data_IF_126014374487
#
_entry.id   IF_126014374487
#
_cell.length_a   1.000
_cell.length_b   1.000
_cell.length_c   1.000
_cell.angle_alpha   90.00
_cell.angle_beta   90.00
_cell.angle_gamma   90.00
#
_symmetry.space_group_name_H-M   'P 1'
#
loop_
_entity.id
_entity.type
_entity.pdbx_description
1 polymer ?
#
# COMPACT_ATOMS: atom_id res chain seq x y z
N UNK A 1 -34.82 -62.88 56.03
CA UNK A 1 -34.57 -62.61 54.66
C UNK A 1 -34.33 -63.82 53.48
N UNK A 2 -35.28 -63.97 52.22
CA UNK A 2 -35.19 -65.16 51.68
C UNK A 2 -34.00 -65.14 50.77
N UNK A 3 -33.37 -65.89 50.27
CA UNK A 3 -31.77 -66.66 50.06
C UNK A 3 -31.99 -66.03 48.25
N UNK A 4 -33.36 -66.17 47.62
CA UNK A 4 -33.47 -66.24 46.52
C UNK A 4 -33.61 -63.80 46.66
N UNK A 5 -34.37 -63.75 47.50
CA UNK A 5 -34.22 -61.80 47.72
C UNK A 5 -32.74 -61.02 47.96
N UNK A 6 -31.59 -62.52 48.65
CA UNK A 6 -30.50 -62.51 48.94
C UNK A 6 -29.62 -61.95 47.42
N UNK A 7 -29.77 -63.11 46.66
CA UNK A 7 -29.46 -63.24 45.01
C UNK A 7 -29.22 -61.89 44.47
N UNK A 8 -30.94 -61.77 44.19
CA UNK A 8 -31.74 -60.40 43.76
C UNK A 8 -31.06 -59.16 44.07
N UNK A 9 -30.68 -58.94 45.24
CA UNK A 9 -30.39 -57.78 46.12
C UNK A 9 -28.58 -57.55 45.20
N UNK A 10 -27.84 -58.37 45.15
CA UNK A 10 -26.58 -58.31 45.30
C UNK A 10 -26.41 -58.53 43.68
N UNK A 11 -27.15 -58.60 42.84
CA UNK A 11 -26.82 -58.53 41.55
C UNK A 11 -27.11 -57.38 41.11
N UNK A 12 -27.76 -56.63 42.18
CA UNK A 12 -28.99 -55.03 41.65
C UNK A 12 -27.50 -54.49 42.09
N UNK A 13 -27.13 -54.64 43.28
CA UNK A 13 -25.75 -53.65 44.00
C UNK A 13 -24.86 -53.87 42.48
N UNK A 14 -23.91 -54.86 41.79
CA UNK A 14 -23.14 -55.53 40.93
C UNK A 14 -23.24 -54.31 39.86
N UNK A 15 -24.67 -54.21 39.28
CA UNK A 15 -25.10 -53.31 37.89
C UNK A 15 -25.24 -52.31 38.07
N UNK A 16 -25.57 -52.00 39.37
CA UNK A 16 -25.89 -50.16 39.91
C UNK A 16 -24.32 -49.71 39.82
N UNK A 17 -23.17 -50.80 40.49
CA UNK A 17 -21.59 -50.63 40.79
C UNK A 17 -21.12 -49.85 39.09
N UNK A 18 -21.50 -50.86 38.46
CA UNK A 18 -20.58 -50.98 37.31
C UNK A 18 -21.65 -49.48 36.13
N UNK A 19 -22.74 -49.20 36.67
CA UNK A 19 -23.30 -48.19 35.72
C UNK A 19 -22.83 -46.58 36.26
N UNK A 20 -22.44 -46.97 37.64
CA UNK A 20 -22.09 -45.64 38.80
C UNK A 20 -20.44 -45.50 37.67
N UNK A 21 -19.78 -46.58 37.58
CA UNK A 21 -18.42 -46.37 36.79
C UNK A 21 -18.70 -45.65 35.34
N UNK A 22 -19.27 -46.35 34.83
CA UNK A 22 -19.47 -45.56 33.57
C UNK A 22 -19.68 -44.29 33.46
N UNK A 23 -20.64 -43.72 33.89
CA UNK A 23 -21.61 -42.66 34.45
C UNK A 23 -20.18 -41.35 35.07
N UNK A 24 -19.37 -42.00 35.80
CA UNK A 24 -18.34 -41.02 36.37
C UNK A 24 -17.45 -41.25 35.06
N UNK A 25 -16.84 -41.95 34.28
CA UNK A 25 -15.85 -42.12 33.13
C UNK A 25 -16.30 -40.98 32.06
N UNK A 26 -17.59 -40.91 31.86
CA UNK A 26 -18.73 -40.46 31.09
C UNK A 26 -18.18 -38.85 31.20
N UNK A 27 -18.48 -38.50 32.60
CA UNK A 27 -18.75 -37.27 33.22
C UNK A 27 -17.29 -36.81 33.31
N UNK A 28 -16.04 -37.30 33.73
CA UNK A 28 -14.83 -37.01 33.44
C UNK A 28 -14.64 -37.11 32.60
N UNK A 29 -14.52 -37.66 30.79
CA UNK A 29 -14.24 -36.94 29.92
C UNK A 29 -14.96 -35.84 29.31
N UNK A 30 -16.36 -35.56 29.59
CA UNK A 30 -17.18 -34.40 29.03
C UNK A 30 -16.65 -33.08 30.50
N UNK A 31 -16.27 -33.40 31.31
CA UNK A 31 -15.69 -32.27 32.29
C UNK A 31 -14.10 -31.44 31.48
N UNK A 32 -13.39 -32.44 30.94
CA UNK A 32 -11.96 -32.24 30.10
C UNK A 32 -12.56 -31.45 28.91
N UNK A 33 -13.54 -31.91 28.29
CA UNK A 33 -13.92 -31.17 27.11
C UNK A 33 -14.32 -29.93 27.21
N UNK A 34 -15.23 -29.62 27.99
CA UNK A 34 -15.58 -28.19 28.18
C UNK A 34 -14.33 -27.64 29.19
N UNK A 35 -13.51 -27.79 29.52
CA UNK A 35 -12.35 -27.35 29.79
C UNK A 35 -11.55 -26.90 28.57
N UNK A 36 -11.42 -27.57 28.26
CA UNK A 36 -10.72 -27.38 26.61
C UNK A 36 -11.39 -26.47 25.80
N UNK A 37 -12.71 -26.52 25.61
CA UNK A 37 -13.66 -25.77 25.05
C UNK A 37 -13.77 -24.26 25.37
N UNK A 38 -13.69 -24.04 26.71
CA UNK A 38 -13.80 -22.78 27.40
C UNK A 38 -12.31 -22.19 27.30
N UNK A 39 -10.99 -23.02 27.35
CA UNK A 39 -9.85 -22.50 27.47
C UNK A 39 -9.57 -21.72 26.01
N UNK A 40 -10.09 -22.39 24.82
CA UNK A 40 -10.10 -22.04 23.11
C UNK A 40 -10.70 -21.28 23.26
N UNK A 41 -12.08 -21.08 24.12
CA UNK A 41 -12.96 -19.98 23.83
C UNK A 41 -12.49 -18.50 24.65
N UNK A 42 -11.71 -18.62 25.71
CA UNK A 42 -10.73 -17.39 26.32
C UNK A 42 -9.86 -17.13 25.60
N UNK A 43 -8.78 -17.65 25.09
CA UNK A 43 -7.79 -17.60 23.87
C UNK A 43 -8.34 -17.18 22.34
N UNK A 44 -8.78 -17.51 22.33
CA UNK A 44 -9.90 -16.58 20.84
C UNK A 44 -10.53 -15.76 20.95
N UNK A 45 -9.98 -14.55 20.52
CA UNK A 45 -9.98 -12.93 20.37
C UNK A 45 -11.61 -13.03 20.01
N UNK A 46 -12.51 -12.90 21.22
CA UNK A 46 -13.97 -12.69 20.99
C UNK A 46 -13.65 -11.50 20.78
N UNK A 47 -14.20 -11.48 19.24
CA UNK A 47 -15.31 -10.03 18.31
C UNK A 47 -14.75 -10.38 16.84
N UNK A 48 -13.75 -10.41 16.67
CA UNK A 48 -13.09 -10.56 15.37
C UNK A 48 -12.15 -11.19 14.43
N UNK A 49 -13.35 -12.35 14.06
CA UNK A 49 -12.23 -13.08 12.60
C UNK A 49 -10.90 -12.31 11.97
N UNK A 50 -9.92 -12.71 12.52
CA UNK A 50 -8.48 -12.07 12.31
C UNK A 50 -8.04 -12.05 10.79
N UNK A 51 -8.66 -13.10 9.67
CA UNK A 51 -8.97 -13.16 8.59
C UNK A 51 -9.86 -12.12 8.32
N UNK A 52 -11.09 -11.53 8.47
CA UNK A 52 -11.65 -10.98 8.37
C UNK A 52 -11.37 -9.61 8.67
N UNK A 53 -10.53 -8.91 9.60
CA UNK A 53 -10.19 -8.05 10.24
C UNK A 53 -8.68 -7.70 9.05
N UNK A 54 -7.90 -8.67 8.84
CA UNK A 54 -7.14 -8.11 7.41
C UNK A 54 -7.53 -8.46 6.06
N UNK A 55 -8.53 -8.90 6.10
CA UNK A 55 -9.29 -8.62 4.51
C UNK A 55 -9.84 -7.52 4.56
N UNK A 56 -10.16 -6.93 5.66
CA UNK A 56 -10.65 -5.46 5.75
C UNK A 56 -10.04 -4.01 5.74
N UNK A 57 -8.86 -4.46 6.49
CA UNK A 57 -7.62 -3.70 6.28
C UNK A 57 -6.97 -3.47 4.64
N UNK A 58 -7.21 -4.95 4.23
CA UNK A 58 -6.86 -4.85 2.75
C UNK A 58 -7.82 -4.19 1.79
N UNK A 59 -9.17 -4.25 1.87
CA UNK A 59 -9.54 -3.72 0.99
C UNK A 59 -9.62 -2.29 1.39
N UNK A 60 -9.50 -1.76 2.67
CA UNK A 60 -9.28 0.31 2.48
C UNK A 60 -8.26 0.33 2.42
N UNK A 61 -7.16 -0.33 2.58
CA UNK A 61 -5.94 0.39 2.02
C UNK A 61 -5.99 0.12 0.44
N UNK A 62 -6.33 -0.44 -0.29
CA UNK A 62 -6.39 -0.21 -1.83
C UNK A 62 -7.43 0.66 -2.33
N UNK A 63 -8.63 0.69 -1.20
CA UNK A 63 -9.54 1.74 -1.63
C UNK A 63 -9.06 3.39 -1.93
N UNK A 64 -8.29 3.42 -0.58
CA UNK A 64 -7.25 4.59 -0.27
C UNK A 64 -6.16 4.69 -1.26
N UNK A 65 -5.34 3.80 -1.88
CA UNK A 65 -4.74 3.60 -3.36
C UNK A 65 -5.27 4.36 -4.40
N UNK A 66 -6.62 4.33 -4.56
CA UNK A 66 -7.27 3.88 -5.70
C UNK A 66 -7.92 5.18 -5.71
N UNK A 67 -8.17 5.92 -4.15
CA UNK A 67 -9.06 7.21 -4.18
C UNK A 67 -7.48 8.43 -4.21
N UNK A 68 -6.91 7.96 -3.90
CA UNK A 68 -5.56 8.91 -4.05
C UNK A 68 -4.47 8.66 -5.66
N UNK A 69 -5.64 7.75 -6.08
CA UNK A 69 -4.02 7.92 -7.54
C UNK A 69 -4.27 8.28 -8.50
N UNK A 70 -3.60 9.54 -8.45
CA UNK A 70 -3.54 10.77 -9.76
C UNK A 70 -3.30 9.91 -11.33
N UNK A 71 -3.95 9.71 -11.68
CA UNK A 71 -3.40 9.43 -13.07
C UNK A 71 -1.86 10.60 -13.73
N UNK A 72 -1.18 9.93 -13.97
CA UNK A 72 0.09 11.15 -14.71
C UNK A 72 0.51 10.20 -16.30
N UNK A 73 0.29 10.68 -17.37
CA UNK A 73 0.78 10.07 -18.62
C UNK A 73 1.99 10.75 -18.73
N UNK A 74 3.52 10.38 -18.10
CA UNK A 74 4.88 10.74 -18.03
C UNK A 74 4.86 10.71 -19.47
N UNK A 75 4.40 9.69 -20.51
CA UNK A 75 4.78 10.20 -21.80
C UNK A 75 3.79 9.85 -22.02
N UNK A 76 3.29 10.98 -23.74
CA UNK A 76 2.29 10.82 -24.21
C UNK A 76 2.15 9.57 -25.33
N UNK A 77 1.25 8.63 -25.79
CA UNK A 77 1.30 7.32 -26.27
C UNK A 77 1.41 8.17 -27.35
N UNK A 78 1.06 9.37 -27.88
CA UNK A 78 0.98 9.88 -29.27
C UNK A 78 2.12 10.45 -29.57
N UNK A 79 2.72 10.44 -28.89
CA UNK A 79 4.45 11.04 -29.15
C UNK A 79 5.29 10.00 -30.41
N UNK A 80 5.27 9.93 -31.08
CA UNK A 80 6.13 9.65 -32.38
C UNK A 80 7.61 9.61 -32.11
N UNK A 81 7.78 10.82 -31.49
CA UNK A 81 9.02 10.96 -31.42
C UNK A 81 9.95 10.36 -29.87
N UNK A 82 9.20 9.81 -29.44
CA UNK A 82 9.54 8.57 -28.28
C UNK A 82 10.08 7.10 -28.91
N UNK A 83 10.05 6.66 -30.42
CA UNK A 83 9.58 5.42 -30.61
C UNK A 83 10.59 5.54 -31.80
N UNK A 84 10.77 6.63 -32.79
CA UNK A 84 11.59 6.40 -33.80
C UNK A 84 12.55 7.93 -33.87
N UNK A 85 13.93 7.56 -33.48
CA UNK A 85 14.71 8.37 -33.84
C UNK A 85 14.84 8.89 -35.42
N UNK A 86 14.43 10.57 -35.81
CA UNK A 86 14.65 10.58 -37.11
C UNK A 86 16.27 10.99 -37.44
N UNK A 87 16.83 10.31 -38.39
CA UNK A 87 18.22 10.33 -38.66
C UNK A 87 18.05 11.72 -39.11
N UNK A 88 19.24 13.28 -39.03
CA UNK A 88 19.41 14.24 -38.87
C UNK A 88 18.31 15.13 -38.13
N UNK A 89 17.68 14.75 -37.28
CA UNK A 89 16.38 15.34 -36.73
C UNK A 89 16.89 15.97 -35.24
N UNK A 90 17.35 17.13 -34.85
CA UNK A 90 17.97 17.69 -33.76
C UNK A 90 16.63 18.69 -32.88
N UNK A 91 16.31 18.06 -31.76
CA UNK A 91 15.40 18.40 -31.10
C UNK A 91 15.10 19.80 -30.40
N UNK A 92 16.74 20.41 -30.30
CA UNK A 92 17.00 21.79 -30.18
C UNK A 92 16.49 22.83 -31.12
N UNK A 93 16.62 22.80 -32.21
CA UNK A 93 15.83 23.14 -33.37
C UNK A 93 14.89 22.93 -34.19
N UNK A 94 13.90 21.53 -33.38
CA UNK A 94 12.21 21.19 -33.92
C UNK A 94 11.55 22.57 -33.20
N UNK A 95 10.47 23.28 -33.97
CA UNK A 95 10.00 23.93 -33.50
C UNK A 95 9.13 23.40 -32.28
N UNK A 96 8.79 22.33 -32.26
CA UNK A 96 7.93 21.92 -31.30
C UNK A 96 8.48 20.74 -30.63
N UNK A 97 9.55 21.17 -29.80
CA UNK A 97 10.38 20.44 -28.96
C UNK A 97 9.66 20.69 -27.63
N UNK A 98 9.70 19.29 -27.22
CA UNK A 98 9.15 19.06 -25.92
C UNK A 98 9.63 18.99 -24.47
N UNK A 99 11.36 19.77 -25.36
CA UNK A 99 12.42 19.66 -23.83
C UNK A 99 12.45 21.33 -23.67
N UNK A 100 12.63 21.36 -22.70
CA UNK A 100 13.52 22.34 -22.13
C UNK A 100 14.99 22.98 -22.27
N UNK A 101 15.49 23.48 -23.36
CA UNK A 101 16.90 23.87 -23.24
C UNK A 101 17.14 24.96 -22.74
N UNK A 102 18.25 25.03 -21.95
CA UNK A 102 18.72 26.39 -21.31
C UNK A 102 20.18 26.48 -22.66
N UNK A 103 19.46 27.91 -23.06
CA UNK A 103 20.19 28.70 -23.86
C UNK A 103 21.24 29.36 -22.90
N UNK A 104 21.32 30.29 -22.28
CA UNK A 104 22.32 30.82 -21.34
C UNK A 104 21.75 31.15 -19.40
N UNK A 105 22.37 30.78 -19.02
CA UNK A 105 22.68 31.77 -18.01
C UNK A 105 23.14 32.99 -17.26
N UNK A 106 22.30 33.68 -16.68
CA UNK A 106 22.90 35.25 -16.92
C UNK A 106 22.94 35.34 -15.13
N UNK A 107 24.49 35.63 -14.74
CA UNK A 107 24.46 35.93 -13.39
C UNK A 107 24.38 37.58 -13.31
N UNK A 108 23.85 38.17 -12.49
CA UNK A 108 23.85 39.68 -11.87
C UNK A 108 25.52 40.05 -10.74
N UNK A 109 26.27 40.53 -11.62
CA UNK A 109 27.43 40.67 -10.50
C UNK A 109 27.10 41.58 -9.46
N UNK A 110 26.57 42.24 -9.16
CA UNK A 110 25.87 43.02 -7.96
C UNK A 110 25.33 42.29 -6.92
N UNK A 111 23.83 41.50 -7.48
CA UNK A 111 23.18 40.96 -6.53
C UNK A 111 23.70 39.24 -6.31
N UNK A 112 24.55 38.54 -7.31
CA UNK A 112 24.53 37.46 -7.50
C UNK A 112 23.14 36.92 -7.90
N UNK A 113 22.32 37.10 -8.15
CA UNK A 113 20.84 36.39 -8.85
C UNK A 113 21.23 35.77 -10.37
N UNK A 114 20.81 34.81 -10.22
CA UNK A 114 21.03 33.97 -11.53
C UNK A 114 19.51 34.16 -12.33
N UNK A 115 19.01 34.71 -13.36
CA UNK A 115 18.63 33.78 -14.78
C UNK A 115 18.52 33.15 -15.22
N UNK A 116 17.91 32.37 -15.84
CA UNK A 116 18.16 31.65 -16.90
C UNK A 116 17.44 32.12 -17.81
N UNK A 117 17.71 32.30 -19.63
CA UNK A 117 17.19 31.77 -21.26
C UNK A 117 16.60 30.45 -21.14
N UNK A 118 15.57 30.08 -21.78
CA UNK A 118 15.02 28.94 -21.87
C UNK A 118 14.23 29.08 -22.89
N UNK A 119 14.63 28.07 -23.71
CA UNK A 119 13.81 28.00 -25.23
C UNK A 119 12.78 26.47 -24.68
N UNK A 120 11.62 27.04 -24.56
CA UNK A 120 10.59 25.52 -24.90
C UNK A 120 8.90 25.87 -26.42
N UNK A 121 8.82 25.00 -26.76
CA UNK A 121 8.32 25.06 -28.21
C UNK A 121 8.24 26.56 -28.50
N UNK A 122 9.12 26.65 -29.43
CA UNK A 122 9.81 27.62 -29.98
C UNK A 122 10.14 29.27 -29.19
N UNK A 123 9.67 29.35 -28.36
CA UNK A 123 9.63 30.65 -27.60
C UNK A 123 10.64 30.57 -26.64
N UNK A 124 11.45 31.84 -26.65
CA UNK A 124 12.43 32.12 -25.11
C UNK A 124 11.58 32.59 -24.24
N UNK A 125 12.18 32.36 -23.18
CA UNK A 125 11.51 33.12 -22.37
C UNK A 125 13.07 32.79 -20.89
N UNK A 126 12.78 34.28 -20.41
CA UNK A 126 13.60 34.88 -19.36
C UNK A 126 12.65 34.02 -17.84
N UNK A 127 13.26 33.34 -17.02
CA UNK A 127 12.92 32.75 -15.78
C UNK A 127 14.06 33.04 -15.45
N UNK A 128 13.11 33.27 -13.45
CA UNK A 128 13.81 32.97 -12.65
C UNK A 128 13.46 31.71 -11.62
N UNK A 129 13.92 31.34 -10.25
CA UNK A 129 13.26 30.64 -9.47
C UNK A 129 12.41 31.15 -8.66
N UNK A 130 11.52 29.85 -9.07
CA UNK A 130 9.90 29.99 -8.54
C UNK A 130 9.13 30.16 -10.00
N UNK A 131 9.48 30.58 -11.26
CA UNK A 131 8.98 31.15 -11.94
C UNK A 131 7.99 28.98 -12.78
N UNK A 132 7.14 29.40 -13.57
CA UNK A 132 6.43 28.10 -13.83
C UNK A 132 6.64 28.23 -15.53
N UNK A 133 7.27 27.02 -15.63
CA UNK A 133 7.00 26.78 -17.66
C UNK A 133 6.99 24.74 -17.69
N UNK A 134 6.31 25.17 -19.00
CA UNK A 134 6.15 23.74 -18.99
C UNK A 134 5.02 22.57 -17.92
N UNK A 135 4.51 23.21 -17.70
CA UNK A 135 4.02 22.92 -16.27
C UNK A 135 4.94 22.24 -15.02
N UNK A 136 5.73 22.76 -15.05
CA UNK A 136 7.14 22.28 -13.75
C UNK A 136 7.34 23.99 -13.13
N UNK A 137 8.13 23.73 -12.43
CA UNK A 137 8.61 25.07 -11.59
C UNK A 137 9.79 24.83 -11.35
N UNK A 138 10.93 26.43 -11.94
CA UNK A 138 12.14 25.88 -11.49
C UNK A 138 12.40 26.48 -10.12
N UNK A 139 13.22 25.08 -9.64
CA UNK A 139 13.40 25.19 -8.06
C UNK A 139 14.80 26.15 -8.25
N UNK A 140 15.75 26.24 -8.79
CA UNK A 140 16.86 26.69 -8.44
C UNK A 140 17.92 27.09 -9.71
N UNK A 141 18.53 28.25 -9.93
CA UNK A 141 19.27 28.82 -10.83
C UNK A 141 20.60 28.63 -10.22
N UNK A 142 21.87 27.74 -10.62
CA UNK A 142 23.26 28.04 -10.36
C UNK A 142 23.72 28.25 -11.51
N UNK A 143 25.53 28.61 -11.68
CA UNK A 143 26.16 29.27 -12.52
C UNK A 143 25.80 28.56 -13.81
N UNK A 144 25.63 27.20 -13.73
CA UNK A 144 26.06 25.84 -14.79
C UNK A 144 24.76 24.83 -15.23
N UNK A 145 23.84 25.49 -14.23
CA UNK A 145 22.65 24.45 -13.63
C UNK A 145 21.65 25.19 -13.70
N UNK A 146 20.52 24.24 -14.24
CA UNK A 146 19.11 25.25 -13.61
C UNK A 146 18.28 23.90 -13.18
N UNK A 147 17.57 23.74 -12.01
CA UNK A 147 16.82 22.87 -11.65
C UNK A 147 15.43 22.92 -11.95
N UNK A 148 14.66 21.79 -12.27
CA UNK A 148 13.51 21.88 -12.89
C UNK A 148 12.62 20.79 -11.86
N UNK A 149 11.68 21.27 -11.50
CA UNK A 149 10.94 20.51 -10.84
C UNK A 149 9.18 20.19 -11.32
N UNK A 150 9.39 18.91 -12.09
CA UNK A 150 7.54 18.67 -12.50
C UNK A 150 6.70 17.33 -12.41
N UNK A 151 5.86 17.03 -11.71
CA UNK A 151 4.91 15.98 -10.77
C UNK A 151 5.86 15.38 -9.89
N UNK A 152 6.51 16.36 -9.00
CA UNK A 152 7.61 15.64 -7.90
C UNK A 152 8.81 14.82 -8.53
N UNK A 153 9.15 14.78 -9.94
CA UNK A 153 11.00 14.51 -9.86
C UNK A 153 11.42 16.09 -10.66
N UNK A 154 12.47 15.72 -10.15
CA UNK A 154 13.53 16.88 -10.53
C UNK A 154 14.43 16.43 -11.84
N UNK A 155 14.90 17.40 -12.55
CA UNK A 155 15.27 17.49 -14.11
C UNK A 155 16.23 18.29 -13.76
#
# INVERSE_FOLDING_TARGET
MNKKSIALWNITIIISLVIIAFLFYNNYQSYQTTIELWEDFENQEIGTDKNLQDKVKKIENDFMKRENYKFVIDDSPTELSNVIAFDGFDPRFAGSSKYIYVTAIITSPTTRKHKAIVKYRDMEYTVEAGDSIAGGVITSIMEKEVEFSKNGKSY
#
